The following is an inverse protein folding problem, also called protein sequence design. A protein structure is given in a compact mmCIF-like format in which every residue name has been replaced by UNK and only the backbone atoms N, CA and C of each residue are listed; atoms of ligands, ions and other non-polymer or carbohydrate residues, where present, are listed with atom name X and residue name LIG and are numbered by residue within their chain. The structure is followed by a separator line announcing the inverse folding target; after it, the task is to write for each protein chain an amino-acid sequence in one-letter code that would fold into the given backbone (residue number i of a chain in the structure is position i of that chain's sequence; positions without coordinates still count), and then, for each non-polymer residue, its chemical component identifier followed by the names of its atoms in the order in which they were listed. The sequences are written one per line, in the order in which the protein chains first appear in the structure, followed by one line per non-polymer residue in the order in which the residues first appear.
data_IF_877384887895
#
_entry.id   IF_877384887895
#
_cell.length_a   1.000
_cell.length_b   1.000
_cell.length_c   1.000
_cell.angle_alpha   90.00
_cell.angle_beta   90.00
_cell.angle_gamma   90.00
#
_symmetry.space_group_name_H-M   'P 1'
#
loop_
_entity.id
_entity.type
_entity.pdbx_description
1 polymer ?
#
# COMPACT_ATOMS: atom_id res chain seq x y z
N UNK A 1 -10.57 -22.29 26.12
CA UNK A 1 -11.43 -22.48 24.88
C UNK A 1 -10.15 -23.76 24.01
N UNK A 2 -10.18 -24.54 23.26
CA UNK A 2 -9.24 -25.02 22.46
C UNK A 2 -9.06 -24.29 21.42
N UNK A 3 -8.32 -23.51 21.16
CA UNK A 3 -7.62 -22.59 20.03
C UNK A 3 -6.40 -23.18 19.06
N UNK A 4 -6.64 -22.85 17.83
CA UNK A 4 -5.78 -23.59 16.52
C UNK A 4 -5.08 -22.38 16.16
N UNK A 5 -4.97 -21.05 16.52
CA UNK A 5 -4.67 -19.99 15.83
C UNK A 5 -4.33 -19.21 16.98
N UNK A 6 -3.00 -18.14 16.31
CA UNK A 6 -2.17 -16.92 16.94
C UNK A 6 -1.83 -16.01 16.06
N UNK A 7 -1.65 -14.97 17.40
CA UNK A 7 -0.87 -13.69 16.31
C UNK A 7 0.28 -13.50 16.96
N UNK A 8 1.27 -12.77 16.53
CA UNK A 8 2.27 -12.52 17.43
C UNK A 8 3.03 -11.85 16.02
N UNK A 9 3.93 -10.52 17.23
CA UNK A 9 4.60 -9.30 16.55
C UNK A 9 6.11 -10.49 16.32
N UNK A 10 6.31 -11.28 17.06
CA UNK A 10 7.72 -12.23 16.91
C UNK A 10 7.80 -12.85 15.86
N UNK A 11 8.84 -12.83 15.11
CA UNK A 11 9.34 -13.58 13.62
C UNK A 11 9.25 -14.75 13.62
N UNK A 12 8.07 -15.68 12.89
CA UNK A 12 8.29 -17.11 12.69
C UNK A 12 9.83 -17.79 12.70
N UNK A 13 10.07 -18.09 13.30
CA UNK A 13 11.72 -18.96 13.17
C UNK A 13 11.30 -20.73 13.14
N UNK A 14 12.19 -21.26 12.93
CA UNK A 14 12.31 -22.00 12.09
C UNK A 14 11.66 -22.95 14.77
N UNK A 15 12.31 -22.85 14.98
CA UNK A 15 12.56 -23.36 16.41
C UNK A 15 10.97 -22.56 16.66
N UNK A 16 10.01 -21.42 16.80
CA UNK A 16 9.22 -21.09 17.22
C UNK A 16 7.71 -21.67 16.35
N UNK A 17 7.98 -21.97 15.01
CA UNK A 17 7.41 -23.15 14.38
C UNK A 17 7.08 -24.74 14.79
N UNK A 18 8.50 -24.85 15.68
CA UNK A 18 8.07 -26.29 15.66
C UNK A 18 7.51 -25.86 17.25
N UNK A 19 7.61 -25.36 17.93
CA UNK A 19 6.79 -25.54 19.35
C UNK A 19 5.49 -25.01 18.94
N UNK A 20 4.75 -24.01 17.74
CA UNK A 20 3.96 -24.10 17.74
C UNK A 20 3.35 -25.10 17.08
N UNK A 21 3.79 -25.89 16.63
CA UNK A 21 2.95 -27.05 15.74
C UNK A 21 2.98 -28.10 16.97
N UNK A 22 3.47 -28.52 17.92
CA UNK A 22 3.97 -29.34 18.94
C UNK A 22 2.55 -29.18 19.84
N UNK A 23 2.50 -27.86 20.28
CA UNK A 23 1.60 -27.28 21.12
C UNK A 23 -0.07 -27.37 20.70
N UNK A 24 -0.19 -27.91 19.04
CA UNK A 24 -1.52 -28.00 18.55
C UNK A 24 -1.88 -26.15 17.73
N UNK A 25 -1.21 -25.86 17.54
CA UNK A 25 -1.67 -24.15 16.89
C UNK A 25 -0.97 -24.42 15.26
N UNK A 26 -2.19 -24.11 14.12
CA UNK A 26 -2.32 -24.34 13.15
C UNK A 26 -2.26 -23.06 12.02
N UNK A 27 -2.35 -22.17 12.24
CA UNK A 27 -2.79 -20.56 12.03
C UNK A 27 -1.98 -19.50 12.89
N UNK A 28 -1.14 -18.93 11.89
CA UNK A 28 -0.58 -17.61 12.59
C UNK A 28 -0.70 -16.31 11.65
N UNK A 29 -1.33 -15.43 12.52
CA UNK A 29 -1.44 -14.19 12.35
C UNK A 29 -0.03 -13.18 12.04
N UNK A 30 0.00 -12.54 11.09
CA UNK A 30 1.47 -12.01 11.22
C UNK A 30 1.18 -10.69 10.02
N UNK A 31 1.80 -9.37 10.35
CA UNK A 31 2.21 -8.17 10.17
C UNK A 31 3.04 -8.14 8.64
N UNK A 32 1.84 -7.35 8.00
CA UNK A 32 2.50 -7.24 6.56
C UNK A 32 3.49 -6.15 6.32
N UNK A 33 3.64 -5.09 7.66
CA UNK A 33 4.49 -3.94 7.62
C UNK A 33 4.60 -3.45 9.00
N UNK A 34 5.01 -2.40 8.82
CA UNK A 34 5.46 -1.43 10.42
C UNK A 34 5.95 -0.06 10.05
N UNK A 35 5.61 0.84 10.71
CA UNK A 35 6.00 2.19 10.74
C UNK A 35 7.18 2.44 10.12
N UNK A 36 7.74 3.03 9.52
CA UNK A 36 9.47 3.38 9.52
C UNK A 36 10.18 2.32 8.98
N UNK A 37 9.22 1.04 8.87
CA UNK A 37 10.03 -0.12 7.86
C UNK A 37 11.37 0.13 6.42
N UNK A 38 10.87 1.12 6.15
CA UNK A 38 11.47 1.59 4.98
C UNK A 38 13.10 2.08 5.48
N UNK A 39 13.44 2.82 6.88
CA UNK A 39 14.53 3.07 7.54
C UNK A 39 15.07 2.37 8.47
N UNK A 40 14.56 0.80 8.18
CA UNK A 40 14.99 -0.44 9.45
C UNK A 40 15.49 -1.61 8.73
N UNK A 41 16.74 -2.00 9.19
CA UNK A 41 17.18 -3.03 8.72
C UNK A 41 16.06 -4.36 9.02
N UNK A 42 16.12 -5.21 7.85
CA UNK A 42 15.16 -6.52 8.51
C UNK A 42 15.64 -6.96 9.61
N UNK A 43 16.50 -6.97 9.92
CA UNK A 43 16.72 -7.65 11.25
C UNK A 43 16.00 -7.00 12.54
N UNK A 44 16.01 -5.94 12.67
CA UNK A 44 15.37 -5.02 13.42
C UNK A 44 14.11 -4.65 13.11
N UNK A 45 13.03 -5.09 12.98
CA UNK A 45 11.71 -5.52 12.20
C UNK A 45 10.96 -5.72 14.18
N UNK A 46 10.38 -5.10 14.18
CA UNK A 46 9.49 -5.34 15.35
C UNK A 46 8.47 -5.85 15.43
N UNK A 47 7.74 -5.97 14.19
CA UNK A 47 6.36 -7.00 14.06
C UNK A 47 6.74 -7.31 12.54
N UNK A 48 7.25 -6.49 11.28
CA UNK A 48 6.62 -6.78 9.90
C UNK A 48 7.51 -8.29 9.68
N UNK A 49 6.60 -8.72 8.68
CA UNK A 49 6.97 -9.84 8.02
C UNK A 49 8.56 -9.83 7.46
N UNK A 50 9.41 -10.58 7.75
CA UNK A 50 10.88 -10.73 6.93
C UNK A 50 10.71 -11.90 5.50
N UNK A 51 11.60 -11.39 5.00
CA UNK A 51 11.71 -12.37 3.62
C UNK A 51 11.50 -13.68 4.35
N UNK A 52 11.63 -14.41 3.54
CA UNK A 52 11.32 -15.96 3.57
C UNK A 52 10.60 -16.50 4.58
N UNK A 53 9.43 -15.53 5.24
CA UNK A 53 9.40 -16.21 6.90
C UNK A 53 7.74 -16.60 6.78
N UNK A 54 7.13 -16.44 5.29
CA UNK A 54 5.88 -17.05 4.83
C UNK A 54 6.07 -18.08 4.92
N UNK A 55 6.88 -18.65 3.24
CA UNK A 55 7.91 -19.97 3.07
C UNK A 55 8.31 -20.74 4.26
N UNK A 56 8.54 -19.71 5.65
CA UNK A 56 8.86 -21.08 6.27
C UNK A 56 7.81 -20.88 7.30
N UNK A 57 6.92 -20.10 7.55
CA UNK A 57 5.10 -20.97 8.01
C UNK A 57 5.17 -21.77 7.22
N UNK A 58 4.57 -21.83 6.18
CA UNK A 58 3.96 -22.80 4.96
C UNK A 58 4.82 -24.51 4.44
N UNK A 59 6.29 -23.97 5.14
CA UNK A 59 6.90 -25.17 5.08
C UNK A 59 6.75 -26.03 6.40
N UNK A 60 6.71 -25.56 7.67
CA UNK A 60 6.39 -26.30 8.75
C UNK A 60 5.25 -26.68 8.63
N UNK A 61 4.17 -26.46 7.61
CA UNK A 61 2.76 -26.97 7.93
C UNK A 61 1.82 -26.04 8.84
N UNK A 62 2.16 -24.91 8.98
CA UNK A 62 1.05 -23.72 9.27
C UNK A 62 0.68 -22.66 8.50
N UNK A 63 -0.63 -22.12 8.55
CA UNK A 63 -1.00 -21.63 7.61
C UNK A 63 -1.38 -19.98 8.09
N UNK A 64 -1.13 -18.80 7.57
CA UNK A 64 -0.98 -18.03 8.06
C UNK A 64 -2.89 -16.60 7.89
N UNK A 65 -2.70 -15.72 8.58
CA UNK A 65 -3.31 -14.91 7.86
C UNK A 65 -2.79 -13.39 7.73
N UNK A 66 -3.06 -12.43 7.04
CA UNK A 66 -2.02 -11.21 6.96
C UNK A 66 -2.93 -10.00 7.55
N UNK A 67 -2.17 -9.06 8.74
CA UNK A 67 -2.52 -8.27 9.45
C UNK A 67 -2.14 -6.89 8.68
N UNK A 68 -2.61 -6.19 8.53
CA UNK A 68 -2.37 -4.59 8.18
C UNK A 68 -2.46 -3.82 9.73
N UNK A 69 -0.90 -3.54 10.15
CA UNK A 69 -1.37 -2.34 11.26
C UNK A 69 -0.29 -1.19 11.24
N UNK A 70 -0.28 0.20 10.61
CA UNK A 70 1.05 1.46 10.94
C UNK A 70 0.59 1.97 12.11
N UNK A 71 -0.44 2.80 11.69
CA UNK A 71 -0.99 3.74 13.35
C UNK A 71 -2.19 3.19 13.30
N UNK A 72 -2.61 2.96 14.74
CA UNK A 72 -4.05 2.19 14.45
C UNK A 72 -4.76 2.84 15.90
N UNK A 73 -3.97 3.24 16.79
CA UNK A 73 -3.92 3.96 18.36
C UNK A 73 -4.64 5.09 18.37
N UNK A 74 -4.62 5.84 18.10
CA UNK A 74 -5.18 7.27 18.14
C UNK A 74 -6.55 7.60 16.88
N UNK A 75 -7.39 8.76 17.04
CA UNK A 75 -8.49 8.84 16.29
C UNK A 75 -7.87 9.61 14.74
N UNK A 76 -7.15 10.06 15.04
CA UNK A 76 -6.51 11.06 13.75
C UNK A 76 -5.90 10.02 12.67
N UNK A 77 -5.45 8.79 13.11
CA UNK A 77 -5.26 7.56 12.35
C UNK A 77 -6.04 6.83 11.28
N UNK A 78 -7.46 7.44 11.28
CA UNK A 78 -8.19 7.19 10.81
C UNK A 78 -8.85 8.14 10.00
N UNK A 79 -8.34 8.77 8.56
CA UNK A 79 -8.97 9.61 7.80
C UNK A 79 -8.70 8.60 6.56
N UNK A 80 -10.40 9.09 5.32
CA UNK A 80 -10.34 8.36 4.18
C UNK A 80 -8.98 8.67 3.47
N UNK A 81 -7.97 9.67 3.45
CA UNK A 81 -6.66 9.71 3.15
C UNK A 81 -5.74 8.66 3.51
N UNK A 82 -5.20 8.47 4.52
CA UNK A 82 -4.76 7.26 5.57
C UNK A 82 -5.66 5.60 5.24
N UNK A 83 -6.82 5.75 4.80
CA UNK A 83 -7.61 4.52 4.33
C UNK A 83 -7.05 4.19 2.93
N UNK A 84 -7.09 5.33 2.19
CA UNK A 84 -6.23 5.35 0.50
C UNK A 84 -5.08 4.45 0.76
N UNK A 85 -4.17 5.19 1.51
CA UNK A 85 -3.00 5.52 1.50
C UNK A 85 -2.65 3.59 1.93
N UNK A 86 -3.32 3.36 3.32
CA UNK A 86 -2.71 2.02 3.93
C UNK A 86 -3.07 0.99 2.85
N UNK A 87 -4.42 0.89 2.24
CA UNK A 87 -4.81 -0.18 1.05
C UNK A 87 -3.96 -0.34 0.85
N UNK A 88 -2.97 0.77 -0.49
CA UNK A 88 -2.25 0.40 -1.22
C UNK A 88 -0.91 0.06 -0.75
N UNK A 89 -0.47 0.53 0.86
CA UNK A 89 0.85 -0.05 1.21
C UNK A 89 0.71 -1.95 1.68
N UNK A 90 -0.44 -2.08 2.36
CA UNK A 90 -0.94 -3.17 2.76
C UNK A 90 -0.95 -4.16 0.99
N UNK A 91 -1.83 -4.17 0.19
CA UNK A 91 -1.78 -4.66 -0.93
C UNK A 91 -0.13 -4.81 -1.78
N UNK A 92 1.09 -3.53 -1.49
CA UNK A 92 2.06 -3.50 -2.26
C UNK A 92 3.50 -4.92 -1.36
N UNK A 93 2.62 -4.41 -0.04
CA UNK A 93 3.69 -5.16 1.07
C UNK A 93 3.16 -7.14 0.98
N UNK A 94 1.81 -7.07 0.92
CA UNK A 94 1.09 -8.85 0.41
C UNK A 94 2.11 -9.23 -0.76
N UNK A 95 1.60 -8.62 -2.20
CA UNK A 95 2.47 -8.77 -3.12
C UNK A 95 3.91 -8.99 -3.04
N UNK A 96 4.40 -8.29 -2.45
CA UNK A 96 6.15 -8.23 -2.42
C UNK A 96 6.33 -9.51 -1.97
N UNK A 97 5.57 -10.05 -0.34
CA UNK A 97 5.71 -11.17 0.18
C UNK A 97 5.08 -12.44 -0.22
N UNK A 98 4.55 -12.23 -1.34
CA UNK A 98 4.27 -13.86 -2.02
C UNK A 98 2.90 -13.97 -1.46
N UNK A 99 2.01 -13.06 -0.59
CA UNK A 99 0.66 -13.40 -0.30
C UNK A 99 -0.39 -13.58 -1.38
N UNK A 100 -1.12 -14.75 -1.47
CA UNK A 100 -1.86 -15.20 -2.52
C UNK A 100 -3.00 -14.01 -2.15
N UNK A 101 -4.12 -14.11 -3.28
CA UNK A 101 -5.43 -13.62 -2.72
C UNK A 101 -6.18 -13.91 -1.72
N UNK A 102 -6.24 -12.95 -0.58
CA UNK A 102 -6.90 -13.07 0.63
C UNK A 102 -7.53 -12.33 1.31
N UNK A 103 -7.82 -12.11 2.26
CA UNK A 103 -8.32 -11.27 3.64
C UNK A 103 -6.94 -10.88 3.93
N UNK A 104 -7.36 -9.30 3.77
CA UNK A 104 -6.43 -8.55 4.63
C UNK A 104 -6.65 -7.49 5.95
N UNK A 105 -6.37 -8.14 7.05
CA UNK A 105 -7.07 -7.20 8.75
C UNK A 105 -6.77 -6.70 8.98
N UNK A 106 -7.11 -5.17 8.85
CA UNK A 106 -7.03 -3.42 9.20
C UNK A 106 -7.05 -3.31 10.31
N UNK A 107 -6.19 -3.04 11.07
CA UNK A 107 -6.24 -2.94 12.26
C UNK A 107 -6.24 -1.45 13.18
N UNK A 108 -7.69 -1.75 14.01
CA UNK A 108 -8.38 -0.55 14.85
C UNK A 108 -8.03 -0.99 16.27
N UNK A 109 -7.04 -0.39 16.93
CA UNK A 109 -6.72 -0.85 17.94
C UNK A 109 -6.75 0.81 19.19
N UNK A 110 -8.10 0.90 19.03
CA UNK A 110 -8.57 2.31 19.52
C UNK A 110 -9.89 2.38 19.80
N UNK A 111 -10.07 2.34 21.39
CA UNK A 111 -11.42 2.39 21.74
C UNK A 111 -12.78 3.60 21.12
N UNK A 112 -12.88 3.56 20.11
CA UNK A 112 -13.89 4.64 19.11
C UNK A 112 -15.14 4.60 20.17
N UNK A 113 -16.33 5.95 20.44
CA UNK A 113 -16.89 6.10 20.31
C UNK A 113 -17.97 5.64 19.31
N UNK A 114 -18.89 5.50 19.11
CA UNK A 114 -20.21 5.35 18.24
C UNK A 114 -19.91 6.65 17.30
N UNK A 115 -19.81 7.45 17.72
CA UNK A 115 -19.75 8.82 16.46
C UNK A 115 -18.38 9.00 16.11
N UNK A 116 -17.63 8.49 16.97
CA UNK A 116 -16.30 8.45 16.09
C UNK A 116 -16.11 7.45 15.37
N UNK A 117 -16.79 6.24 15.29
CA UNK A 117 -17.12 5.08 14.09
C UNK A 117 -17.49 5.86 13.00
N UNK A 118 -18.47 6.89 13.47
CA UNK A 118 -18.95 6.99 12.21
C UNK A 118 -18.55 8.32 11.40
N UNK A 119 -18.18 8.90 11.96
CA UNK A 119 -16.99 10.49 11.22
C UNK A 119 -15.36 9.97 10.97
N UNK A 120 -14.89 8.60 11.48
CA UNK A 120 -13.70 8.54 11.25
C UNK A 120 -13.31 7.32 10.78
N UNK A 121 -13.69 5.98 11.39
CA UNK A 121 -13.87 4.69 11.25
C UNK A 121 -14.52 4.42 9.60
N UNK A 122 -15.63 4.44 9.68
CA UNK A 122 -16.66 4.64 8.23
C UNK A 122 -16.03 5.18 7.16
N UNK A 123 -15.46 6.68 7.08
CA UNK A 123 -14.98 6.79 5.72
C UNK A 123 -13.63 6.46 5.63
N UNK A 124 -12.78 6.04 6.92
CA UNK A 124 -11.47 4.69 6.42
C UNK A 124 -11.64 3.82 6.08
N UNK A 125 -12.23 3.24 6.28
CA UNK A 125 -12.46 1.63 6.12
C UNK A 125 -13.59 1.89 4.51
N UNK A 126 -14.07 3.03 4.16
CA UNK A 126 -14.72 3.18 2.64
C UNK A 126 -13.37 3.29 2.09
N UNK A 127 -12.47 3.99 2.19
CA UNK A 127 -11.27 4.06 1.36
C UNK A 127 -10.29 3.15 1.47
N UNK A 128 -10.31 2.32 2.04
CA UNK A 128 -9.47 1.36 2.08
C UNK A 128 -10.44 -0.14 1.11
N UNK A 129 -11.75 -0.14 1.30
CA UNK A 129 -12.05 -0.74 0.32
C UNK A 129 -12.29 -0.38 -0.79
N UNK A 130 -11.97 0.85 -1.84
CA UNK A 130 -12.39 1.44 -2.52
C UNK A 130 -11.04 1.35 -2.74
N UNK A 131 -9.99 0.96 -2.42
CA UNK A 131 -8.44 1.10 -2.88
C UNK A 131 -7.72 -0.20 -2.86
N UNK A 132 -8.21 -1.26 -2.42
CA UNK A 132 -7.86 -2.05 -2.42
C UNK A 132 -8.33 -3.05 -3.45
N UNK A 133 -6.98 -3.58 -4.33
CA UNK A 133 -7.29 -4.44 -5.02
C UNK A 133 -6.38 -5.71 -5.42
N UNK A 134 -5.95 -5.83 -6.45
CA UNK A 134 -4.86 -7.37 -6.66
C UNK A 134 -5.43 -8.32 -5.80
N UNK A 135 -6.84 -8.58 -5.95
CA UNK A 135 -7.90 -9.58 -5.50
C UNK A 135 -8.11 -9.84 -3.67
N UNK A 136 -7.30 -8.68 -3.11
CA UNK A 136 -7.15 -8.70 -1.83
C UNK A 136 -8.70 -8.24 -1.28
N UNK A 137 -9.23 -9.23 -0.10
CA UNK A 137 -10.71 -7.83 0.17
C UNK A 137 -10.38 -7.86 1.97
N UNK A 138 -10.78 -6.86 1.95
CA UNK A 138 -10.83 -6.23 2.99
C UNK A 138 -11.50 -6.99 4.42
N UNK A 139 -10.83 -7.58 5.52
CA UNK A 139 -11.37 -7.69 6.99
C UNK A 139 -10.41 -6.49 7.86
N UNK A 140 -11.22 -6.89 8.95
CA UNK A 140 -11.29 -5.89 9.97
C UNK A 140 -10.81 -6.38 11.05
N UNK A 141 -9.60 -5.53 12.11
CA UNK A 141 -9.17 -5.88 13.37
C UNK A 141 -9.83 -4.88 14.41
N UNK A 142 -10.58 -5.19 15.26
CA UNK A 142 -11.06 -4.35 15.77
C UNK A 142 -11.96 -4.90 17.17
N UNK A 143 -12.79 -3.98 17.97
CA UNK A 143 -13.52 -4.56 18.68
C UNK A 143 -14.81 -4.72 17.99
N UNK A 144 -16.01 -5.20 18.70
CA UNK A 144 -17.00 -6.13 18.52
C UNK A 144 -17.67 -5.15 17.89
N UNK A 145 -18.66 -3.85 18.25
CA UNK A 145 -18.94 -2.55 17.54
C UNK A 145 -18.35 -2.49 16.47
N UNK A 146 -16.94 -1.85 16.54
CA UNK A 146 -16.37 -1.20 15.11
C UNK A 146 -16.37 -2.33 14.36
N UNK A 147 -16.04 -3.96 14.44
CA UNK A 147 -16.42 -4.57 13.73
C UNK A 147 -17.97 -5.06 12.94
N UNK A 148 -18.90 -4.65 13.49
CA UNK A 148 -20.19 -4.92 13.60
C UNK A 148 -20.28 -3.50 12.18
N UNK A 149 -20.13 -1.94 12.74
CA UNK A 149 -20.42 -1.07 11.70
C UNK A 149 -19.87 -1.41 10.72
N UNK A 150 -18.65 -1.84 10.62
CA UNK A 150 -17.98 -1.57 8.69
C UNK A 150 -18.68 -3.03 8.26
N UNK A 151 -18.65 -3.91 8.85
CA UNK A 151 -19.34 -5.06 8.36
C UNK A 151 -20.68 -4.49 7.66
N UNK A 152 -21.70 -4.36 8.49
CA UNK A 152 -22.93 -3.79 8.29
C UNK A 152 -22.84 -2.47 6.97
N UNK A 153 -21.58 -1.35 7.21
CA UNK A 153 -21.71 -0.61 6.06
C UNK A 153 -21.20 -1.27 4.36
N UNK A 154 -21.00 -2.71 4.56
CA UNK A 154 -20.47 -3.59 3.88
C UNK A 154 -18.64 -2.98 2.83
N UNK A 155 -17.89 -2.63 3.93
CA UNK A 155 -16.69 -2.42 3.80
C UNK A 155 -15.53 -3.09 4.56
N UNK A 156 -16.22 -4.00 4.96
CA UNK A 156 -15.39 -5.92 5.37
C UNK A 156 -16.27 -7.16 5.40
N UNK A 157 -15.34 -7.50 4.37
CA UNK A 157 -16.19 -8.81 4.44
C UNK A 157 -15.67 -9.99 5.77
N UNK A 158 -14.95 -9.39 6.34
CA UNK A 158 -14.49 -10.99 7.53
C UNK A 158 -14.11 -9.70 8.96
N UNK A 159 -14.34 -10.40 10.33
CA UNK A 159 -13.84 -9.75 11.36
C UNK A 159 -12.80 -10.54 12.42
N UNK A 160 -11.70 -9.81 12.78
CA UNK A 160 -11.00 -10.71 13.37
C UNK A 160 -10.84 -9.87 14.76
N UNK A 161 -11.92 -10.30 15.54
CA UNK A 161 -11.97 -9.31 17.03
C UNK A 161 -11.12 -9.48 18.10
N UNK A 162 -11.06 -8.15 19.00
CA UNK A 162 -10.24 -7.74 19.41
C UNK A 162 -10.76 -7.97 20.68
N UNK A 163 -11.26 -9.45 21.40
CA UNK A 163 -12.11 -9.46 22.50
C UNK A 163 -11.12 -9.62 24.03
N UNK A 164 -9.72 -9.58 23.56
CA UNK A 164 -8.79 -9.41 24.51
C UNK A 164 -8.74 -7.92 25.23
N UNK A 165 -9.21 -7.00 24.15
CA UNK A 165 -9.27 -5.13 24.77
C UNK A 165 -10.39 -5.55 25.49
N UNK A 166 -10.78 -6.44 26.65
CA UNK A 166 -11.52 -6.18 27.72
C UNK A 166 -12.45 -4.69 28.49
N UNK A 167 -11.17 -3.84 28.32
CA UNK A 167 -11.65 -2.30 28.84
C UNK A 167 -12.21 -1.26 27.53
N UNK A 168 -12.41 -2.10 26.56
CA UNK A 168 -13.20 -1.00 25.26
C UNK A 168 -14.71 -1.36 25.49
N UNK A 169 -14.93 -0.16 24.89
CA UNK A 169 -16.40 0.45 25.44
C UNK A 169 -17.22 -0.39 23.91
N UNK A 170 -16.69 -0.69 23.18
CA UNK A 170 -17.03 -1.48 22.02
C UNK A 170 -16.97 -2.84 21.86
N UNK A 171 -16.26 -3.49 23.30
CA UNK A 171 -16.52 -4.76 23.14
C UNK A 171 -17.36 -5.08 24.89
N UNK A 172 -18.41 -4.33 25.67
CA UNK A 172 -19.12 -3.96 26.58
C UNK A 172 -20.60 -4.26 25.67
N UNK A 173 -21.34 -5.32 26.44
CA UNK A 173 -22.52 -5.35 25.70
C UNK A 173 -22.90 -5.91 24.60
N UNK A 174 -22.03 -6.01 23.35
CA UNK A 174 -22.04 -6.17 22.33
C UNK A 174 -22.23 -7.66 21.65
N UNK A 175 -22.52 -8.14 20.66
CA UNK A 175 -22.35 -9.94 20.43
C UNK A 175 -21.38 -9.61 19.43
N UNK A 176 -20.91 -10.77 19.22
CA UNK A 176 -19.89 -11.10 18.51
C UNK A 176 -19.92 -10.82 17.14
N UNK A 177 -19.78 -10.68 15.81
CA UNK A 177 -20.20 -10.03 14.23
C UNK A 177 -20.38 -11.17 13.90
N UNK A 178 -21.47 -11.01 12.94
CA UNK A 178 -21.57 -12.36 12.35
C UNK A 178 -20.83 -12.94 11.43
N UNK A 179 -20.09 -12.06 11.04
CA UNK A 179 -18.69 -12.44 10.03
C UNK A 179 -17.38 -12.33 10.58
N UNK A 180 -17.66 -12.91 11.85
CA UNK A 180 -16.51 -13.19 12.51
C UNK A 180 -15.62 -14.32 12.24
N UNK A 181 -14.33 -14.31 11.80
CA UNK A 181 -13.37 -15.22 11.68
C UNK A 181 -12.17 -16.08 12.37
N UNK A 182 -12.05 -14.67 13.06
CA UNK A 182 -10.72 -14.69 14.16
C UNK A 182 -11.53 -14.16 15.48
N UNK A 183 -10.81 -14.48 16.62
CA UNK A 183 -11.47 -13.88 17.67
C UNK A 183 -10.11 -14.04 18.57
N UNK A 184 -9.38 -12.69 18.88
CA UNK A 184 -8.25 -12.83 20.14
C UNK A 184 -8.71 -12.53 21.82
N UNK A 185 -8.67 -13.85 22.19
CA UNK A 185 -9.25 -13.72 23.48
C UNK A 185 -8.23 -13.94 24.82
N UNK A 186 -6.72 -13.79 24.54
CA UNK A 186 -5.90 -13.77 25.52
C UNK A 186 -4.63 -14.01 25.34
N UNK A 187 -4.21 -13.25 25.86
CA UNK A 187 -2.04 -12.65 25.64
C UNK A 187 -1.42 -13.95 26.69
N UNK A 188 -0.08 -14.82 26.48
CA UNK A 188 0.44 -15.20 26.72
C UNK A 188 1.89 -15.06 26.71
N UNK A 189 2.30 -14.23 27.97
CA UNK A 189 3.49 -13.58 27.92
C UNK A 189 4.84 -14.68 27.90
N UNK A 190 5.53 -14.59 27.62
CA UNK A 190 6.91 -15.22 27.84
C UNK A 190 6.20 -16.93 27.39
N UNK A 191 5.79 -17.28 26.49
CA UNK A 191 5.37 -18.55 25.25
C UNK A 191 6.97 -18.81 25.60
N UNK A 192 7.29 -20.17 25.76
CA UNK A 192 8.44 -21.03 26.00
C UNK A 192 9.52 -20.12 25.88
N UNK A 193 9.56 -19.42 27.18
CA UNK A 193 10.38 -18.42 27.75
C UNK A 193 11.33 -17.21 26.93
N UNK A 194 10.22 -16.96 26.08
CA UNK A 194 11.03 -16.30 24.52
C UNK A 194 10.42 -15.21 23.85
N UNK A 195 8.93 -15.69 23.96
CA UNK A 195 7.96 -15.14 22.90
C UNK A 195 6.65 -14.83 23.87
N UNK A 196 6.00 -13.93 23.01
CA UNK A 196 4.78 -13.36 23.35
C UNK A 196 3.62 -13.88 22.23
N UNK A 197 2.40 -13.94 22.60
CA UNK A 197 1.56 -14.95 21.63
C UNK A 197 -0.01 -14.25 22.02
N UNK A 198 -0.48 -14.11 21.21
CA UNK A 198 -1.96 -13.88 21.26
C UNK A 198 -3.08 -14.85 21.07
N UNK A 199 -3.77 -15.33 21.86
CA UNK A 199 -4.56 -16.63 21.31
C UNK A 199 -5.72 -16.14 20.91
N UNK A 200 -6.01 -16.83 19.62
CA UNK A 200 -7.09 -16.57 18.37
C UNK A 200 -7.97 -18.29 18.92
N UNK A 201 -8.71 -17.41 18.83
CA UNK A 201 -10.17 -18.46 18.39
C UNK A 201 -10.58 -19.03 16.53
N UNK A 202 -10.54 -19.57 15.93
CA UNK A 202 -10.65 -19.66 14.41
C UNK A 202 -12.28 -20.39 14.22
N UNK A 203 -12.80 -19.59 13.39
CA UNK A 203 -14.48 -20.08 13.24
C UNK A 203 -14.68 -21.18 11.99
N UNK A 204 -13.43 -21.31 11.41
CA UNK A 204 -13.50 -21.80 10.31
C UNK A 204 -14.24 -21.36 8.64
N UNK A 205 -14.79 -20.70 9.01
CA UNK A 205 -15.81 -19.64 7.75
C UNK A 205 -14.92 -19.04 6.90
N UNK A 206 -13.84 -18.96 6.65
CA UNK A 206 -12.93 -18.51 5.81
C UNK A 206 -11.58 -19.05 5.91
N UNK A 207 -11.30 -19.65 4.71
CA UNK A 207 -9.85 -20.85 5.03
C UNK A 207 -9.08 -19.48 5.22
N UNK A 208 -7.99 -19.96 6.12
CA UNK A 208 -6.52 -19.61 6.44
C UNK A 208 -5.75 -19.59 5.04
N UNK A 209 -4.52 -19.11 4.60
CA UNK A 209 -4.05 -18.87 3.78
C UNK A 209 -2.67 -20.27 4.09
N UNK A 210 -2.80 -20.98 2.97
CA UNK A 210 -1.82 -22.13 3.00
C UNK A 210 -0.42 -22.23 1.94
N UNK A 211 -0.32 -21.24 1.54
CA UNK A 211 0.31 -21.35 0.51
C UNK A 211 0.77 -19.38 -0.03
N UNK A 212 1.67 -20.36 -0.39
CA UNK A 212 3.25 -18.31 -1.46
C UNK A 212 2.55 -18.73 -3.14
N UNK A 213 2.11 -17.42 -3.47
CA UNK A 213 2.49 -17.16 -4.61
C UNK A 213 3.84 -16.51 -4.90
N UNK A 214 4.24 -17.31 -6.11
CA UNK A 214 5.27 -16.66 -6.85
C UNK A 214 5.19 -15.20 -6.41
N UNK A 215 6.50 -15.31 -5.86
CA UNK A 215 6.35 -13.08 -5.35
C UNK A 215 7.30 -13.04 -7.17
N UNK A 216 6.61 -12.15 -7.92
CA UNK A 216 7.05 -11.12 -9.12
C UNK A 216 8.01 -10.54 -8.35
N UNK A 217 9.47 -10.82 -8.83
CA UNK A 217 10.63 -10.25 -8.72
C UNK A 217 10.35 -8.97 -8.41
N UNK A 218 10.41 -8.48 -7.13
CA UNK A 218 9.87 -6.92 -6.74
C UNK A 218 10.78 -6.37 -7.09
N UNK A 219 10.41 -5.56 -8.35
CA UNK A 219 11.30 -4.39 -8.60
C UNK A 219 12.08 -3.37 -7.53
N UNK A 220 13.01 -2.85 -7.01
CA UNK A 220 13.57 -2.45 -6.12
C UNK A 220 13.27 -0.80 -6.83
N UNK A 221 12.38 -0.29 -6.83
CA UNK A 221 12.36 1.11 -7.57
C UNK A 221 13.10 1.95 -6.57
N UNK A 222 13.52 1.91 -5.65
CA UNK A 222 13.71 2.70 -4.57
C UNK A 222 15.29 2.82 -4.89
N UNK A 223 16.45 1.72 -5.48
CA UNK A 223 17.60 1.60 -5.76
C UNK A 223 17.72 2.18 -7.59
N UNK A 224 16.70 2.65 -8.29
CA UNK A 224 16.69 3.10 -9.17
C UNK A 224 17.44 4.11 -9.64
N UNK A 225 17.90 4.53 -10.95
CA UNK A 225 18.07 6.06 -11.20
C UNK A 225 16.78 6.83 -11.43
N UNK A 226 17.23 8.48 -11.55
CA UNK A 226 15.87 8.72 -11.48
C UNK A 226 15.51 8.96 -13.30
N UNK A 227 15.80 8.48 -14.42
CA UNK A 227 15.79 8.56 -15.47
C UNK A 227 14.98 6.81 -15.85
N UNK A 228 15.82 6.34 -15.46
CA UNK A 228 15.08 4.81 -15.37
C UNK A 228 13.92 4.62 -14.31
N UNK A 229 13.18 5.23 -13.62
CA UNK A 229 12.16 5.75 -13.13
C UNK A 229 10.95 6.02 -13.55
N UNK A 230 11.42 7.32 -14.61
CA UNK A 230 11.08 7.96 -15.41
C UNK A 230 10.27 6.64 -16.72
N UNK A 231 11.47 6.61 -17.09
CA UNK A 231 10.97 5.74 -18.43
C UNK A 231 9.89 4.30 -18.10
N UNK A 232 10.59 3.97 -16.78
CA UNK A 232 9.46 2.71 -16.16
C UNK A 232 8.05 3.22 -15.33
N UNK A 233 8.01 4.17 -15.37
CA UNK A 233 6.73 5.12 -15.05
C UNK A 233 5.61 5.27 -16.58
N UNK A 234 6.38 5.64 -17.36
CA UNK A 234 6.05 5.62 -18.50
C UNK A 234 5.33 4.41 -19.08
N UNK A 235 6.49 3.08 -19.07
CA UNK A 235 6.05 2.04 -20.03
C UNK A 235 4.92 1.47 -18.99
N UNK A 236 4.55 1.72 -17.69
CA UNK A 236 3.67 1.30 -17.04
C UNK A 236 2.14 2.13 -16.94
N UNK A 237 2.57 3.86 -17.78
CA UNK A 237 0.89 4.23 -17.92
C UNK A 237 0.38 3.52 -19.38
N UNK A 238 1.28 3.26 -20.19
CA UNK A 238 1.06 2.60 -21.69
C UNK A 238 0.08 1.41 -21.26
N UNK A 239 0.66 0.83 -20.52
CA UNK A 239 0.50 -0.55 -20.16
C UNK A 239 -1.19 -0.48 -19.48
N UNK A 240 -1.37 0.21 -18.44
CA UNK A 240 -2.91 0.38 -18.29
C UNK A 240 -3.70 1.32 -18.82
N UNK A 241 -2.77 2.25 -19.98
CA UNK A 241 -3.78 2.68 -21.02
C UNK A 241 -4.31 1.27 -22.15
N UNK A 242 -3.26 1.00 -22.63
CA UNK A 242 -3.84 -0.38 -23.42
C UNK A 242 -4.73 -1.56 -22.91
N UNK A 243 -4.81 -1.35 -21.57
CA UNK A 243 -5.45 -2.76 -20.89
C UNK A 243 -6.92 -1.88 -20.20
N UNK A 244 -7.01 -0.41 -20.68
CA UNK A 244 -8.59 0.38 -20.14
C UNK A 244 -9.78 0.22 -20.89
N UNK A 245 -10.08 -1.10 -21.00
CA UNK A 245 -11.29 -1.44 -21.38
C UNK A 245 -12.67 -0.32 -21.46
N UNK A 246 -12.48 1.00 -20.55
CA UNK A 246 -13.33 1.36 -20.55
C UNK A 246 -13.30 2.48 -21.35
N UNK A 247 -12.37 2.63 -22.00
CA UNK A 247 -11.77 3.80 -22.85
C UNK A 247 -11.61 5.37 -22.57
N UNK A 248 -11.79 5.16 -21.39
CA UNK A 248 -11.75 6.79 -20.63
C UNK A 248 -10.08 7.30 -20.47
N UNK A 249 -9.17 6.29 -20.43
CA UNK A 249 -8.14 6.58 -20.40
C UNK A 249 -7.78 7.16 -21.01
N UNK A 250 -6.83 8.13 -21.25
CA UNK A 250 -7.10 9.36 -22.13
C UNK A 250 -7.84 9.64 -23.41
N UNK A 251 -9.26 9.43 -23.67
CA UNK A 251 -9.79 9.18 -24.13
C UNK A 251 -10.13 10.98 -24.28
N UNK A 252 -10.31 11.79 -23.73
CA UNK A 252 -10.02 13.29 -23.54
C UNK A 252 -9.09 14.41 -24.61
N UNK A 253 -8.40 13.15 -24.99
CA UNK A 253 -7.45 13.79 -26.37
C UNK A 253 -8.15 13.42 -27.53
N UNK A 254 -8.21 15.18 -28.42
CA UNK A 254 -8.44 14.56 -29.78
C UNK A 254 -7.36 14.24 -30.36
N UNK A 255 -6.94 13.22 -31.26
CA UNK A 255 -6.11 12.60 -31.47
C UNK A 255 -5.59 14.08 -32.81
N UNK A 256 -4.67 14.83 -32.40
CA UNK A 256 -4.07 15.86 -32.49
C UNK A 256 -2.82 15.13 -33.62
N UNK A 257 -2.52 16.14 -34.62
CA UNK A 257 -1.38 15.71 -35.71
C UNK A 257 0.11 14.44 -34.91
N UNK A 258 0.24 14.54 -33.88
CA UNK A 258 1.31 14.29 -33.08
C UNK A 258 1.43 12.98 -32.90
N UNK A 259 0.89 11.92 -33.53
CA UNK A 259 0.50 10.31 -32.92
C UNK A 259 0.75 10.24 -31.50
N UNK A 260 0.31 8.66 -31.28
CA UNK A 260 0.31 8.06 -30.50
C UNK A 260 1.48 8.37 -29.31
N UNK A 261 2.63 8.35 -29.37
CA UNK A 261 3.72 8.43 -28.87
C UNK A 261 3.92 9.52 -28.29
N UNK A 262 3.44 10.60 -28.76
CA UNK A 262 3.56 12.05 -28.00
C UNK A 262 2.41 12.67 -26.89
N UNK A 263 1.49 11.64 -26.92
CA UNK A 263 0.54 12.31 -26.16
C UNK A 263 0.65 11.39 -24.74
N UNK A 264 0.72 10.41 -24.52
CA UNK A 264 1.24 8.87 -23.63
C UNK A 264 2.39 9.77 -22.63
N UNK A 265 3.03 10.58 -23.57
CA UNK A 265 4.15 11.70 -22.88
C UNK A 265 3.58 12.59 -21.83
N UNK A 266 2.69 13.40 -22.36
CA UNK A 266 1.90 14.42 -22.46
C UNK A 266 1.54 14.05 -21.18
N UNK A 267 0.73 12.57 -21.08
CA UNK A 267 -0.46 12.43 -19.65
C UNK A 267 0.75 11.90 -18.67
N UNK A 268 1.81 11.20 -18.74
CA UNK A 268 2.52 10.66 -18.40
C UNK A 268 3.62 11.72 -17.04
N UNK A 269 3.95 12.85 -18.59
CA UNK A 269 4.51 13.95 -17.52
C UNK A 269 3.19 14.46 -16.41
N UNK A 270 2.97 14.77 -17.23
CA UNK A 270 0.95 15.46 -16.33
C UNK A 270 0.91 14.91 -14.99
N UNK A 271 0.71 13.63 -14.58
CA UNK A 271 0.18 12.59 -13.56
C UNK A 271 1.63 12.85 -12.72
N UNK A 272 3.01 13.18 -13.31
CA UNK A 272 4.26 12.71 -11.94
C UNK A 272 4.02 14.31 -12.07
N UNK A 273 3.79 15.43 -12.82
CA UNK A 273 4.18 16.42 -12.38
C UNK A 273 2.72 17.17 -11.07
N UNK A 274 1.85 16.61 -11.30
CA UNK A 274 0.99 16.64 -10.34
C UNK A 274 1.11 15.99 -8.99
N UNK A 275 1.77 14.78 -9.28
CA UNK A 275 2.12 14.73 -7.83
C UNK A 275 3.24 15.26 -7.32
N UNK A 276 4.29 15.29 -7.98
CA UNK A 276 5.89 16.45 -7.48
C UNK A 276 5.04 17.78 -7.37
N UNK A 277 4.28 18.56 -7.74
CA UNK A 277 3.98 19.70 -7.97
C UNK A 277 3.05 20.24 -6.82
N UNK A 278 2.88 19.45 -5.93
CA UNK A 278 2.30 19.46 -4.59
C UNK A 278 3.40 21.20 -3.84
N UNK A 279 4.07 20.99 -4.17
CA UNK A 279 5.33 21.69 -3.51
C UNK A 279 6.37 22.92 -4.87
N UNK A 280 6.51 22.24 -6.06
CA UNK A 280 7.36 22.77 -6.39
C UNK A 280 7.39 23.33 -8.17
N UNK A 281 5.95 23.19 -8.27
CA UNK A 281 5.89 23.69 -9.74
C UNK A 281 4.35 24.04 -10.34
N UNK A 282 3.97 24.70 -8.92
CA UNK A 282 2.83 25.35 -9.01
C UNK A 282 2.92 26.50 -9.47
N UNK A 283 2.93 26.69 -10.83
CA UNK A 283 3.23 28.58 -11.16
C UNK A 283 4.38 28.34 -12.43
N UNK A 284 4.85 27.44 -12.35
CA UNK A 284 6.17 27.29 -12.93
C UNK A 284 6.18 27.39 -14.61
N UNK A 285 5.32 26.35 -15.01
CA UNK A 285 4.67 25.93 -16.68
C UNK A 285 3.34 26.19 -16.89
N UNK A 286 3.72 26.85 -17.38
CA UNK A 286 2.07 27.98 -17.91
C UNK A 286 1.31 26.67 -18.81
N UNK A 287 1.81 25.61 -19.28
CA UNK A 287 1.20 24.76 -20.12
C UNK A 287 0.92 23.67 -19.28
N UNK A 288 1.13 23.54 -18.18
CA UNK A 288 0.89 22.26 -17.17
C UNK A 288 -0.47 22.99 -16.70
N UNK A 289 -0.69 24.28 -16.28
CA UNK A 289 -1.91 24.83 -15.44
C UNK A 289 -3.08 24.78 -16.52
N UNK A 290 -2.78 25.03 -18.06
CA UNK A 290 -4.10 24.61 -18.82
C UNK A 290 -4.51 23.68 -19.04
N UNK A 291 -3.68 22.20 -18.81
CA UNK A 291 -4.34 20.96 -18.88
C UNK A 291 -4.24 20.02 -17.45
N UNK A 292 -4.57 20.86 -16.34
CA UNK A 292 -4.79 20.52 -14.64
C UNK A 292 -6.16 20.17 -14.47
N UNK A 293 -7.04 20.75 -15.47
CA UNK A 293 -8.42 20.22 -15.44
C UNK A 293 -8.97 18.91 -15.98
N UNK A 294 -7.69 18.22 -16.88
CA UNK A 294 -8.17 16.99 -17.27
C UNK A 294 -7.61 16.12 -17.21
N UNK A 295 -6.86 15.81 -15.93
CA UNK A 295 -6.04 14.89 -15.35
C UNK A 295 -6.10 14.69 -13.75
N UNK A 296 -6.83 14.99 -13.41
CA UNK A 296 -7.18 14.25 -11.85
C UNK A 296 -7.65 12.87 -11.74
N UNK A 297 -8.59 12.48 -12.84
CA UNK A 297 -8.87 11.29 -13.31
C UNK A 297 -8.01 10.06 -13.73
N UNK A 298 -7.16 10.64 -14.62
CA UNK A 298 -5.81 9.71 -14.92
C UNK A 298 -5.08 10.16 -14.09
N UNK A 299 -4.47 11.28 -12.82
CA UNK A 299 -3.65 10.79 -11.63
C UNK A 299 -4.36 9.81 -10.97
N UNK A 300 -5.55 9.68 -10.43
CA UNK A 300 -5.61 8.84 -9.69
C UNK A 300 -5.92 7.74 -10.63
N UNK A 301 -6.18 6.90 -11.12
CA UNK A 301 -5.71 5.64 -12.04
C UNK A 301 -4.38 5.46 -12.04
N UNK A 302 -3.80 6.11 -12.11
CA UNK A 302 -1.84 6.10 -11.63
C UNK A 302 -1.84 5.66 -10.31
N UNK A 303 -1.86 6.29 -9.26
CA UNK A 303 -1.95 6.39 -8.10
C UNK A 303 -2.94 5.16 -7.64
N UNK A 304 -3.59 4.62 -8.26
CA UNK A 304 -4.66 3.30 -7.54
C UNK A 304 -3.54 2.04 -8.53
N UNK A 305 -2.78 2.22 -9.55
CA UNK A 305 -2.00 1.12 -9.94
C UNK A 305 -0.61 0.90 -9.00
N UNK A 306 -0.96 -0.38 -8.25
CA UNK A 306 0.29 -0.81 -7.53
C UNK A 306 1.79 -0.82 -7.88
N UNK A 307 2.03 -0.68 -9.75
CA UNK A 307 3.49 0.04 -10.06
C UNK A 307 3.95 0.70 -10.54
N UNK A 308 2.87 1.67 -10.58
CA UNK A 308 2.98 3.30 -11.19
C UNK A 308 2.80 3.69 -9.40
N UNK A 309 2.42 3.39 -8.53
CA UNK A 309 2.36 4.32 -7.29
C UNK A 309 3.98 3.70 -6.35
N UNK A 310 4.52 2.61 -6.47
CA UNK A 310 5.90 2.27 -5.90
C UNK A 310 6.85 3.04 -6.82
N UNK A 311 6.48 3.28 -8.21
CA UNK A 311 7.65 4.21 -9.06
C UNK A 311 7.31 5.26 -8.43
N UNK A 312 6.07 6.02 -8.67
CA UNK A 312 5.82 7.31 -8.29
C UNK A 312 6.28 7.57 -6.52
N UNK A 313 6.27 6.78 -5.84
CA UNK A 313 7.25 6.95 -4.53
C UNK A 313 9.02 7.06 -4.16
N UNK A 314 8.72 6.06 -5.15
CA UNK A 314 10.49 6.04 -5.76
C UNK A 314 11.12 7.59 -6.46
N UNK A 315 10.28 7.82 -7.16
CA UNK A 315 10.88 9.26 -7.34
C UNK A 315 10.42 10.41 -6.60
N UNK A 316 9.61 10.09 -5.81
CA UNK A 316 8.96 11.08 -4.58
C UNK A 316 10.63 11.73 -3.96
N UNK A 317 11.75 10.70 -3.31
CA UNK A 317 13.07 10.43 -2.88
C UNK A 317 13.67 11.44 -3.38
N UNK A 318 13.44 11.47 -4.49
CA UNK A 318 14.53 12.63 -5.32
C UNK A 318 13.81 13.91 -5.04
N UNK A 319 12.82 14.63 -4.72
CA UNK A 319 12.38 15.69 -4.50
C UNK A 319 12.32 16.19 -2.90
N UNK A 320 11.97 14.90 -1.85
CA UNK A 320 12.12 14.60 -0.35
C UNK A 320 13.23 14.69 0.00
N UNK A 321 14.10 14.94 -0.60
CA UNK A 321 15.80 14.86 -0.15
C UNK A 321 15.75 16.57 0.43
N UNK A 322 16.24 16.70 1.40
CA UNK A 322 16.82 18.23 2.04
C UNK A 322 18.00 19.03 0.91
N UNK A 323 17.57 18.48 -0.72
CA UNK A 323 17.96 19.09 -1.73
C UNK A 323 17.35 19.01 -2.59
N UNK A 324 16.59 20.11 -3.19
CA UNK A 324 15.83 20.53 -4.41
C UNK A 324 16.80 20.55 -5.72
N UNK A 325 17.98 20.39 -5.38
CA UNK A 325 19.01 20.90 -6.44
C UNK A 325 19.94 19.40 -6.80
N UNK A 326 19.60 19.32 -7.85
CA UNK A 326 20.98 18.20 -8.23
C UNK A 326 22.35 18.91 -9.12
N UNK A 327 23.29 18.86 -8.68
CA UNK A 327 24.51 18.81 -9.27
C UNK A 327 24.53 18.35 -10.46
N UNK A 328 24.90 18.35 -11.50
CA UNK A 328 25.31 17.85 -13.11
C UNK A 328 26.45 17.93 -12.81
N UNK A 329 27.06 17.09 -13.65
CA UNK A 329 28.41 17.29 -14.01
C UNK A 329 29.73 18.09 -14.01
N UNK A 330 28.36 19.29 -14.39
CA UNK A 330 29.74 20.83 -14.89
C UNK A 330 29.87 21.44 -13.90
N UNK A 331 29.16 21.02 -12.65
CA UNK A 331 29.48 21.56 -11.27
C UNK A 331 27.58 22.68 -11.28
N UNK A 332 27.13 22.54 -12.60
CA UNK A 332 25.59 23.17 -12.02
C UNK A 332 24.53 23.13 -11.06
N UNK A 333 23.89 23.49 -10.66
CA UNK A 333 22.94 22.96 -9.97
C UNK A 333 21.44 22.89 -10.52
N UNK A 334 20.97 21.49 -10.90
CA UNK A 334 19.53 21.95 -11.60
C UNK A 334 18.33 21.40 -10.47
N UNK A 335 17.22 21.80 -10.67
CA UNK A 335 16.06 22.05 -10.06
C UNK A 335 15.60 20.41 -10.18
N UNK A 336 15.36 19.39 -9.25
CA UNK A 336 14.80 17.98 -9.54
C UNK A 336 13.56 18.04 -10.42
N UNK A 337 13.00 18.96 -10.16
CA UNK A 337 11.22 19.24 -11.00
C UNK A 337 11.57 19.46 -12.39
N UNK A 338 12.31 20.60 -12.90
CA UNK A 338 13.21 21.09 -13.68
C UNK A 338 13.44 20.00 -14.87
N UNK A 339 14.84 18.89 -13.94
CA UNK A 339 14.93 17.83 -14.25
C UNK A 339 13.74 16.73 -15.00
N UNK A 340 12.69 16.99 -14.05
CA UNK A 340 11.76 15.67 -14.69
C UNK A 340 11.10 16.27 -15.92
N UNK A 341 10.56 17.40 -15.51
CA UNK A 341 9.94 17.88 -16.91
C UNK A 341 10.83 17.83 -17.96
N UNK A 342 12.12 18.28 -18.19
CA UNK A 342 13.22 18.16 -19.45
C UNK A 342 13.29 16.78 -19.55
N UNK A 343 13.39 15.67 -18.56
CA UNK A 343 13.75 14.10 -18.76
C UNK A 343 12.77 13.94 -19.30
N UNK A 344 11.46 14.14 -19.23
CA UNK A 344 10.27 13.30 -19.53
C UNK A 344 10.09 14.11 -21.41
N UNK A 345 10.13 15.58 -21.18
CA UNK A 345 10.47 16.55 -22.66
C UNK A 345 11.04 15.69 -23.45
N UNK A 346 12.62 14.87 -23.07
CA UNK A 346 13.36 14.72 -24.04
C UNK A 346 13.24 13.42 -24.33
N UNK A 347 12.49 12.37 -23.58
CA UNK A 347 12.19 10.81 -23.52
C UNK A 347 11.35 11.08 -25.00
N UNK A 348 10.17 12.10 -24.94
CA UNK A 348 9.10 12.26 -25.82
C UNK A 348 9.46 13.32 -27.15
N UNK A 349 10.30 14.12 -27.30
CA UNK A 349 10.47 14.50 -28.23
C UNK A 349 10.22 13.98 -29.63
N UNK A 350 8.94 14.47 -30.01
CA UNK A 350 8.65 13.87 -31.02
C UNK A 350 9.38 14.62 -31.96
N UNK A 351 10.29 13.78 -33.41
CA UNK A 351 11.28 14.27 -34.19
C UNK A 351 10.89 15.25 -35.11
N UNK A 352 9.59 15.04 -34.98
CA UNK A 352 8.63 15.87 -36.32
C UNK A 352 8.42 17.60 -36.00
N UNK A 353 8.49 17.81 -34.15
CA UNK A 353 8.34 19.47 -33.53
C UNK A 353 9.64 19.53 -32.96
N UNK A 354 11.12 19.40 -33.42
CA UNK A 354 12.06 19.63 -32.76
C UNK A 354 12.33 21.40 -32.15
N UNK A 355 11.92 22.62 -33.30
CA UNK A 355 11.68 23.78 -31.84
C UNK A 355 11.30 24.12 -31.07
N UNK A 356 10.27 23.80 -30.72
CA UNK A 356 9.55 23.54 -29.48
C UNK A 356 9.96 23.32 -28.08
N UNK A 357 11.27 22.04 -28.07
CA UNK A 357 11.57 21.68 -27.22
C UNK A 357 13.28 21.68 -26.92
N UNK A 358 13.73 22.49 -28.17
CA UNK A 358 15.58 22.89 -27.77
C UNK A 358 15.97 22.88 -26.20
N UNK A 359 15.13 24.39 -25.38
CA UNK A 359 15.55 24.66 -24.45
C UNK A 359 15.32 23.88 -23.11
N UNK A 360 14.56 22.90 -23.31
CA UNK A 360 14.75 21.44 -22.29
C UNK A 360 16.01 20.32 -22.53
N UNK A 361 15.60 19.70 -24.26
CA UNK A 361 16.99 19.64 -24.63
C UNK A 361 18.34 19.88 -24.12
N UNK A 362 18.46 21.02 -24.41
CA UNK A 362 19.63 21.57 -23.68
C UNK A 362 19.79 21.38 -21.85
N UNK A 363 18.72 21.52 -21.31
CA UNK A 363 19.40 21.21 -19.51
C UNK A 363 20.07 19.66 -19.33
N UNK A 364 19.82 18.49 -20.27
CA UNK A 364 20.13 17.33 -20.06
C UNK A 364 21.22 16.91 -20.62
N UNK A 365 21.76 17.78 -21.47
CA UNK A 365 22.98 17.50 -22.91
C UNK A 365 24.44 18.29 -21.74
#
# INVERSE_FOLDING_TARGET
RACVACDTRFEITDELAKHLKADGYQIVGRYLSEPGQENTAEADYFKALRTGELERIVRHGLKYFPIFQEYSTKLRHFSAENGARHARKAQAAAQRLGVPPTIIYFAVDYDATDPEVTSNILPYFRAVSANLGGGYRVGIYASRNICARVAEAGYSVASFVSDMSTGFSGNLGFSIPKNWVFDQFHEIHGYKGKWDLDRVAYSGRIPAVSSISPSSPSTNYASMGFIDLVEKLENRFEQIRENDQTGTFGADYVQGSHGIGAWVNVETWHCVLNYLSKVYLKGSLKWAQSAEAYRELDAKKLESDNTASQIIDALQKWVGTDRNTWTDPSGGEIDVAHMTVTTLGYINTNPLVPDKWTGWAGDLA
#
